data_IF_230632175017
#
_entry.id   IF_230632175017
#
_cell.length_a   1.000
_cell.length_b   1.000
_cell.length_c   1.000
_cell.angle_alpha   90.00
_cell.angle_beta   90.00
_cell.angle_gamma   90.00
#
_symmetry.space_group_name_H-M   'P 1'
#
loop_
_entity.id
_entity.type
_entity.pdbx_description
1 polymer ?
#
# COMPACT_ATOMS: atom_id res chain seq x y z
N UNK A 1 -6.52 52.98 2.25
CA UNK A 1 -5.35 52.34 2.43
C UNK A 1 -5.48 50.84 3.13
N UNK A 2 -5.57 49.75 2.64
CA UNK A 2 -6.28 48.48 3.71
C UNK A 2 -4.70 48.08 4.07
N UNK A 3 -4.02 48.37 5.35
CA UNK A 3 -3.55 47.36 6.04
C UNK A 3 -4.40 46.25 6.46
N UNK A 4 -4.45 45.22 5.05
CA UNK A 4 -4.47 44.01 5.20
C UNK A 4 -3.82 42.81 4.82
N UNK A 5 -2.88 41.96 5.83
CA UNK A 5 -2.35 40.56 5.39
C UNK A 5 -1.19 40.67 6.17
N UNK A 6 -0.68 40.87 7.34
CA UNK A 6 0.22 40.07 7.99
C UNK A 6 0.10 38.61 7.92
N UNK A 7 1.18 37.92 6.82
CA UNK A 7 0.71 36.62 6.98
C UNK A 7 1.03 35.72 8.12
N UNK A 8 -0.20 35.87 8.81
CA UNK A 8 0.09 34.40 10.27
C UNK A 8 -0.14 33.54 9.77
N UNK A 9 0.97 32.59 9.99
CA UNK A 9 0.77 31.07 9.54
C UNK A 9 -0.47 30.42 10.53
N UNK A 10 -1.49 29.81 10.04
CA UNK A 10 -2.36 29.19 11.14
C UNK A 10 -1.81 28.54 11.84
N UNK A 11 -1.73 28.20 13.31
CA UNK A 11 -1.53 26.97 13.81
C UNK A 11 -1.44 25.39 12.53
N UNK A 12 -0.80 24.69 13.05
CA UNK A 12 0.37 23.34 11.86
C UNK A 12 -1.37 22.67 11.97
N UNK A 13 -2.13 22.81 12.59
CA UNK A 13 -3.32 21.80 13.00
C UNK A 13 -4.22 22.22 11.83
N UNK A 14 -4.45 23.57 11.50
CA UNK A 14 -5.43 24.31 10.93
C UNK A 14 -4.88 24.71 9.38
N UNK A 15 -4.05 24.30 9.23
CA UNK A 15 -3.61 24.24 7.80
C UNK A 15 -4.50 23.42 6.88
N UNK A 16 -4.50 23.83 5.78
CA UNK A 16 -5.64 23.41 4.54
C UNK A 16 -5.21 22.08 4.07
N UNK A 17 -4.02 21.94 4.22
CA UNK A 17 -2.98 20.75 3.95
C UNK A 17 -3.46 19.54 4.89
N UNK A 18 -3.29 20.06 6.03
CA UNK A 18 -2.80 18.97 7.52
C UNK A 18 -3.94 18.60 7.87
N UNK A 19 -5.11 19.49 8.20
CA UNK A 19 -6.17 19.07 7.96
C UNK A 19 -7.33 18.35 7.22
N UNK A 20 -6.67 17.64 5.98
CA UNK A 20 -7.60 17.22 4.80
C UNK A 20 -7.55 15.70 5.50
N UNK A 21 -8.69 15.04 5.45
CA UNK A 21 -8.63 13.59 5.37
C UNK A 21 -7.79 13.21 4.95
N UNK A 22 -6.80 11.92 5.44
CA UNK A 22 -6.30 11.03 4.83
C UNK A 22 -7.40 10.11 3.80
N UNK A 23 -6.95 9.89 2.53
CA UNK A 23 -7.71 9.16 1.95
C UNK A 23 -7.91 7.67 2.25
N UNK A 24 -8.36 7.14 4.00
CA UNK A 24 -8.28 6.01 4.14
C UNK A 24 -9.10 5.05 3.51
N UNK A 25 -8.99 4.39 2.52
CA UNK A 25 -9.63 3.76 1.83
C UNK A 25 -9.38 2.92 0.52
N UNK A 26 -9.79 1.18 0.44
CA UNK A 26 -9.10 0.30 -0.31
C UNK A 26 -8.82 0.82 -1.37
N UNK A 27 -9.93 2.13 -1.97
CA UNK A 27 -9.14 2.18 -3.36
C UNK A 27 -8.15 3.70 -3.56
N UNK A 28 -7.68 4.06 -1.92
CA UNK A 28 -6.28 5.03 -2.15
C UNK A 28 -5.34 3.54 -2.21
N UNK A 29 -5.18 2.49 -1.92
CA UNK A 29 -4.09 1.29 -2.33
C UNK A 29 -3.69 1.38 -3.37
N UNK A 30 -5.60 1.48 -4.67
CA UNK A 30 -5.26 1.13 -6.00
C UNK A 30 -4.90 2.20 -6.58
N UNK A 31 -4.92 3.12 -5.68
CA UNK A 31 -4.59 4.85 -6.72
C UNK A 31 -2.55 4.85 -6.32
N UNK A 32 -2.33 4.15 -5.27
CA UNK A 32 -1.13 4.80 -5.30
C UNK A 32 0.37 3.82 -6.23
N UNK A 33 0.88 4.21 -7.15
CA UNK A 33 1.41 3.77 -8.08
C UNK A 33 2.76 2.52 -7.23
N UNK A 34 2.99 2.99 -6.03
CA UNK A 34 3.87 2.02 -5.22
C UNK A 34 3.51 1.05 -4.55
N UNK A 35 2.15 0.56 -4.85
CA UNK A 35 1.61 -0.80 -4.48
C UNK A 35 1.88 -1.66 -5.82
N UNK A 36 1.21 -0.92 -6.95
CA UNK A 36 1.63 -1.64 -7.93
C UNK A 36 2.36 -2.72 -8.19
N UNK A 37 3.94 -2.95 -8.14
CA UNK A 37 4.81 -4.01 -8.38
C UNK A 37 4.08 -5.37 -7.64
N UNK A 38 3.69 -5.25 -6.19
CA UNK A 38 3.11 -6.65 -5.45
C UNK A 38 1.79 -7.14 -6.28
N UNK A 39 0.61 -6.02 -6.52
CA UNK A 39 -0.88 -6.43 -7.21
C UNK A 39 -0.34 -7.02 -8.27
N UNK A 40 0.74 -6.54 -9.35
CA UNK A 40 1.07 -7.10 -10.40
C UNK A 40 1.35 -8.44 -10.59
N UNK A 41 2.34 -8.42 -10.20
CA UNK A 41 3.20 -9.87 -9.80
C UNK A 41 1.73 -11.13 -9.03
N UNK A 42 0.77 -10.32 -8.00
CA UNK A 42 0.19 -11.14 -7.64
C UNK A 42 -0.95 -11.84 -8.66
N UNK A 43 -1.64 -10.65 -9.31
CA UNK A 43 -2.10 -10.65 -10.94
C UNK A 43 -1.75 -11.27 -11.83
N UNK A 44 -0.71 -11.58 -12.06
CA UNK A 44 0.10 -12.33 -12.93
C UNK A 44 0.00 -14.01 -12.23
N UNK A 45 0.49 -14.46 -11.26
CA UNK A 45 0.19 -15.14 -10.42
C UNK A 45 -1.30 -16.09 -10.75
N UNK A 46 -2.55 -15.30 -10.40
CA UNK A 46 -3.42 -15.69 -10.35
C UNK A 46 -4.04 -16.20 -11.92
N UNK A 47 -3.56 -15.46 -12.65
CA UNK A 47 -3.65 -15.44 -14.18
C UNK A 47 -2.98 -16.99 -14.66
N UNK A 48 -1.64 -17.27 -14.61
CA UNK A 48 -0.98 -18.40 -14.84
C UNK A 48 -2.02 -19.39 -13.65
N UNK A 49 -2.60 -19.19 -12.54
CA UNK A 49 -3.18 -20.07 -11.99
C UNK A 49 -4.23 -21.01 -12.55
N UNK A 50 -4.98 -19.53 -12.96
CA UNK A 50 -6.39 -20.13 -13.84
C UNK A 50 -6.03 -20.95 -15.25
N UNK A 51 -4.88 -20.33 -16.09
CA UNK A 51 -4.52 -20.47 -17.30
C UNK A 51 -4.14 -22.32 -16.90
N UNK A 52 -3.17 -23.01 -15.64
CA UNK A 52 -2.92 -23.94 -15.41
C UNK A 52 -4.43 -24.96 -15.17
N UNK A 53 -5.70 -24.49 -14.26
CA UNK A 53 -6.66 -25.11 -14.40
C UNK A 53 -7.37 -25.47 -15.81
N UNK A 54 -7.62 -24.59 -16.86
CA UNK A 54 -8.25 -25.06 -18.09
C UNK A 54 -7.21 -25.87 -18.65
N UNK A 55 -6.18 -25.88 -18.69
CA UNK A 55 -4.86 -27.19 -19.07
C UNK A 55 -5.20 -28.20 -18.72
N UNK A 56 -5.35 -28.50 -17.01
CA UNK A 56 -5.84 -29.47 -16.79
C UNK A 56 -7.17 -29.94 -16.92
N UNK A 57 -8.52 -29.13 -17.36
CA UNK A 57 -9.56 -29.69 -17.49
C UNK A 57 -9.50 -30.16 -19.14
N UNK A 58 -8.66 -29.55 -20.25
CA UNK A 58 -8.35 -29.61 -21.52
C UNK A 58 -7.64 -30.95 -21.75
N UNK A 59 -7.12 -31.51 -21.30
CA UNK A 59 -6.04 -33.05 -20.89
C UNK A 59 -4.78 -32.90 -21.23
N UNK A 60 -4.39 -31.85 -21.17
CA UNK A 60 -3.05 -31.34 -21.42
C UNK A 60 -2.09 -31.40 -19.68
N UNK A 61 -1.50 -32.23 -19.38
CA UNK A 61 -1.34 -32.67 -17.29
C UNK A 61 0.26 -31.89 -17.71
N UNK A 62 0.79 -32.60 -18.70
CA UNK A 62 2.15 -31.70 -18.63
C UNK A 62 2.57 -30.21 -18.64
N UNK A 63 1.33 -29.25 -19.60
CA UNK A 63 1.08 -28.07 -19.47
C UNK A 63 0.65 -27.51 -18.50
N UNK A 64 -0.46 -27.86 -17.86
CA UNK A 64 -0.98 -27.65 -16.47
C UNK A 64 -0.06 -27.70 -15.34
N UNK A 65 1.26 -28.42 -15.17
CA UNK A 65 2.02 -28.75 -13.99
C UNK A 65 3.26 -27.73 -14.13
N UNK A 66 3.55 -27.01 -15.39
CA UNK A 66 4.54 -26.16 -15.62
C UNK A 66 3.73 -24.90 -15.17
N UNK A 67 2.16 -24.40 -15.29
CA UNK A 67 1.49 -23.57 -15.62
C UNK A 67 1.04 -23.05 -13.75
N UNK A 68 1.27 -24.24 -13.24
CA UNK A 68 1.33 -24.64 -11.65
C UNK A 68 2.10 -23.81 -10.98
N UNK A 69 3.35 -24.49 -11.49
CA UNK A 69 4.47 -24.18 -10.94
C UNK A 69 4.48 -22.83 -10.71
N UNK A 70 4.80 -22.17 -11.99
CA UNK A 70 4.58 -20.46 -12.43
C UNK A 70 3.56 -19.74 -11.66
N UNK A 71 2.20 -20.36 -11.80
CA UNK A 71 1.55 -19.42 -10.81
C UNK A 71 1.96 -19.51 -8.94
N UNK A 72 2.38 -20.59 -8.76
CA UNK A 72 2.79 -20.84 -7.35
C UNK A 72 3.82 -19.99 -6.72
N UNK A 73 5.18 -20.12 -7.44
CA UNK A 73 6.23 -18.65 -7.58
C UNK A 73 5.86 -17.92 -8.11
N UNK A 74 5.38 -16.97 -8.54
CA UNK A 74 4.38 -15.86 -8.64
C UNK A 74 3.66 -15.44 -7.28
N UNK A 75 2.75 -15.94 -7.25
CA UNK A 75 1.72 -15.93 -5.89
C UNK A 75 2.68 -15.58 -4.32
N UNK A 76 3.22 -16.94 -4.86
CA UNK A 76 4.53 -16.35 -3.53
C UNK A 76 5.22 -15.26 -3.18
N UNK A 77 5.95 -15.09 -4.52
CA UNK A 77 6.80 -13.86 -5.07
C UNK A 77 5.90 -12.45 -4.54
N UNK A 78 4.41 -12.63 -4.98
CA UNK A 78 3.78 -11.39 -5.05
C UNK A 78 3.18 -11.00 -3.21
N UNK A 79 2.68 -12.22 -2.72
CA UNK A 79 2.53 -12.01 -1.50
C UNK A 79 3.76 -11.49 -0.27
N UNK A 80 4.85 -12.24 -0.38
CA UNK A 80 6.19 -11.80 0.00
C UNK A 80 6.83 -10.07 0.00
N UNK A 81 6.20 -9.76 -1.57
CA UNK A 81 6.29 -8.19 -1.79
C UNK A 81 5.32 -7.24 -1.25
N UNK A 82 4.31 -7.58 -1.00
CA UNK A 82 3.03 -7.04 -0.36
C UNK A 82 3.55 -7.26 1.26
N UNK A 83 4.12 -8.50 1.72
CA UNK A 83 4.20 -8.10 3.27
C UNK A 83 5.43 -7.40 4.01
N UNK A 84 6.63 -7.58 2.45
CA UNK A 84 7.88 -6.42 3.10
C UNK A 84 7.12 -5.04 3.06
N UNK A 85 6.68 -4.84 1.96
CA UNK A 85 6.02 -3.43 1.54
C UNK A 85 5.00 -2.86 3.14
N UNK A 86 4.27 -3.79 3.45
CA UNK A 86 3.79 -3.60 5.11
C UNK A 86 4.36 -3.61 6.05
N UNK A 87 5.52 -3.95 6.15
CA UNK A 87 6.64 -4.25 7.18
C UNK A 87 7.26 -3.19 7.14
N UNK A 88 7.80 -2.50 6.31
CA UNK A 88 9.00 -1.05 5.61
C UNK A 88 7.81 0.09 6.71
N UNK A 89 6.40 -0.21 6.27
CA UNK A 89 5.72 0.91 7.00
C UNK A 89 5.39 1.08 7.96
N UNK A 90 5.10 -0.21 8.86
CA UNK A 90 5.08 -0.58 10.31
C UNK A 90 6.28 0.09 11.24
N UNK A 91 7.77 -0.11 10.37
CA UNK A 91 9.01 0.27 11.04
C UNK A 91 9.32 1.78 11.32
N UNK A 92 8.83 2.33 10.39
CA UNK A 92 8.49 4.15 9.73
C UNK A 92 7.77 4.24 10.64
N UNK A 93 6.59 3.90 10.77
CA UNK A 93 5.52 4.49 11.73
C UNK A 93 5.45 4.64 13.25
N UNK A 94 6.49 3.43 13.91
CA UNK A 94 7.17 3.55 15.33
C UNK A 94 8.36 4.66 15.10
N UNK A 95 9.01 5.26 14.04
CA UNK A 95 9.91 6.05 14.13
C UNK A 95 9.04 7.94 14.48
N UNK A 96 7.64 7.50 13.86
CA UNK A 96 7.09 9.13 13.47
C UNK A 96 6.30 9.48 15.11
N UNK A 97 6.60 8.69 16.32
CA UNK A 97 5.59 8.58 17.41
C UNK A 97 6.68 9.29 18.56
N UNK A 98 6.81 10.99 17.94
CA UNK A 98 7.53 11.50 18.96
C UNK A 98 6.16 11.60 20.40
N UNK A 99 6.87 10.96 21.68
CA UNK A 99 6.08 10.87 22.66
C UNK A 99 5.22 12.40 22.85
N UNK A 100 4.14 12.48 22.40
CA UNK A 100 3.46 13.99 23.01
C UNK A 100 4.28 14.11 25.01
N UNK A 101 4.84 14.57 25.04
CA UNK A 101 5.90 14.78 26.79
C UNK A 101 4.58 15.94 26.90
N UNK A 102 3.64 15.47 27.77
CA UNK A 102 2.85 16.69 28.74
C UNK A 102 4.18 17.63 29.42
N UNK A 103 3.97 18.89 28.68
CA UNK A 103 4.93 19.69 29.09
C UNK A 103 3.08 20.53 29.37
N UNK A 104 2.62 20.84 30.18
CA UNK A 104 2.61 21.73 31.40
C UNK A 104 2.91 22.85 31.28
N UNK A 105 1.60 23.54 31.71
CA UNK A 105 1.20 25.32 31.15
C UNK A 105 0.34 25.88 32.08
N UNK A 106 -0.39 25.32 33.23
CA UNK A 106 -1.01 26.07 33.79
C UNK A 106 -0.62 27.07 35.00
N UNK A 107 -0.60 28.21 34.11
CA UNK A 107 -0.02 29.59 35.24
C UNK A 107 -0.32 31.16 33.66
#
# INVERSE_FOLDING_TARGET
MKTEGTWEIPPLDDAPDIARPEVTGTGAILADPRHWPGIGVAGTGLAFAVLAAVLVTAGYPGLAIVGAVIAGAALIGGVALLVLERRRRTDQGDAGIVPRLGLGGNQ
#
